data_IF_102725568250
#
_entry.id   IF_102725568250
#
_cell.length_a   1.000
_cell.length_b   1.000
_cell.length_c   1.000
_cell.angle_alpha   90.00
_cell.angle_beta   90.00
_cell.angle_gamma   90.00
#
_symmetry.space_group_name_H-M   'P 1'
#
loop_
_entity.id
_entity.type
_entity.pdbx_description
1 polymer ?
#
# COMPACT_ATOMS: atom_id res chain seq x y z
N UNK A 1 15.80 4.02 5.89
CA UNK A 1 15.35 4.80 4.73
C UNK A 1 14.86 4.01 3.30
N UNK A 2 13.97 3.91 3.57
CA UNK A 2 12.91 2.52 2.36
C UNK A 2 13.94 3.01 0.93
N UNK A 3 14.54 1.89 0.53
CA UNK A 3 15.33 2.18 -1.09
C UNK A 3 14.02 1.84 -2.10
N UNK A 4 12.76 3.22 -1.99
CA UNK A 4 11.78 3.51 -3.44
C UNK A 4 12.19 3.71 -4.73
N UNK A 5 13.40 3.80 -5.34
CA UNK A 5 13.93 3.89 -6.78
C UNK A 5 13.74 1.89 -6.94
N UNK A 6 14.54 1.39 -6.06
CA UNK A 6 14.89 -0.38 -6.09
C UNK A 6 13.28 -1.14 -6.06
N UNK A 7 12.40 -0.38 -5.40
CA UNK A 7 11.18 -1.05 -5.03
C UNK A 7 10.51 -0.80 -6.19
N UNK A 8 10.58 0.77 -7.03
CA UNK A 8 9.86 0.84 -8.62
C UNK A 8 10.76 0.00 -9.56
N UNK A 9 11.57 -0.21 -9.42
CA UNK A 9 12.31 -0.71 -10.55
C UNK A 9 11.58 -2.56 -10.47
N UNK A 10 10.76 -3.10 -9.68
CA UNK A 10 10.28 -4.29 -10.07
C UNK A 10 8.93 -4.30 -10.60
N UNK A 11 8.12 -2.67 -11.38
CA UNK A 11 7.30 -1.89 -11.98
C UNK A 11 7.70 -3.11 -13.16
N UNK A 12 8.88 -3.51 -14.07
CA UNK A 12 8.98 -4.21 -14.78
C UNK A 12 10.32 -5.02 -14.42
N UNK A 13 10.36 -5.70 -13.77
CA UNK A 13 11.24 -6.67 -13.52
C UNK A 13 11.49 -8.46 -13.99
N UNK A 14 12.77 -9.08 -14.94
CA UNK A 14 13.11 -10.55 -14.52
C UNK A 14 11.70 -11.10 -15.79
N UNK A 15 10.87 -10.31 -17.02
CA UNK A 15 10.43 -10.41 -17.55
C UNK A 15 8.91 -10.67 -17.04
N UNK A 16 8.50 -10.16 -16.41
CA UNK A 16 6.96 -9.76 -15.23
C UNK A 16 6.80 -8.18 -15.13
N UNK A 17 5.89 -8.32 -15.40
CA UNK A 17 5.40 -6.39 -15.30
C UNK A 17 4.29 -6.41 -14.10
N UNK A 18 4.99 -5.64 -13.23
CA UNK A 18 4.06 -5.28 -12.13
C UNK A 18 2.55 -4.41 -12.60
N UNK A 19 1.39 -4.25 -12.34
CA UNK A 19 0.09 -3.97 -12.65
C UNK A 19 0.64 -2.67 -11.61
N UNK A 20 0.70 -2.97 -10.62
CA UNK A 20 1.48 -1.66 -9.44
C UNK A 20 1.88 -2.25 -8.56
N UNK A 21 2.32 -1.26 -7.77
CA UNK A 21 3.20 -1.62 -6.27
C UNK A 21 3.34 -0.58 -5.64
N UNK A 22 2.46 -1.03 -4.14
CA UNK A 22 1.95 -0.08 -3.17
C UNK A 22 2.79 -0.14 -1.68
N UNK A 23 3.54 0.89 -1.54
CA UNK A 23 3.87 0.89 -0.02
C UNK A 23 2.68 1.51 1.18
N UNK A 24 2.71 0.49 1.81
CA UNK A 24 1.83 1.37 2.93
C UNK A 24 2.22 1.45 4.48
N UNK A 25 2.14 2.69 5.20
CA UNK A 25 2.62 2.84 6.17
C UNK A 25 1.44 2.96 7.36
N UNK A 26 1.65 1.86 8.50
CA UNK A 26 0.20 2.48 9.34
C UNK A 26 0.59 2.66 10.44
N UNK A 27 0.36 4.13 11.33
CA UNK A 27 0.82 4.57 12.30
C UNK A 27 -0.13 4.54 13.26
N UNK A 28 0.28 4.13 14.78
CA UNK A 28 -0.83 4.01 15.88
C UNK A 28 -0.52 5.75 16.46
N UNK A 29 -0.84 6.31 17.15
CA UNK A 29 -0.53 7.40 18.10
C UNK A 29 -0.27 7.10 19.30
N UNK A 30 -0.97 5.94 20.19
CA UNK A 30 -0.86 5.04 21.24
C UNK A 30 0.69 4.28 21.23
N UNK A 31 1.01 4.00 19.87
CA UNK A 31 2.28 3.04 20.17
C UNK A 31 2.81 3.31 18.69
N UNK A 32 4.20 4.58 18.82
CA UNK A 32 5.10 4.89 17.98
C UNK A 32 5.72 3.71 17.36
N UNK A 33 6.13 3.04 18.22
CA UNK A 33 6.64 1.68 18.10
C UNK A 33 6.23 0.39 17.27
N UNK A 34 5.01 0.74 17.22
CA UNK A 34 4.24 0.02 16.14
C UNK A 34 3.84 0.76 14.90
N UNK A 35 4.55 1.05 14.45
CA UNK A 35 4.41 1.79 12.84
C UNK A 35 4.65 0.37 11.78
N UNK A 36 3.95 -0.25 11.22
CA UNK A 36 4.45 -1.23 10.03
C UNK A 36 4.17 -0.58 8.71
N UNK A 37 5.26 -1.34 7.96
CA UNK A 37 5.20 -0.77 6.79
C UNK A 37 5.26 -2.31 5.55
N UNK A 38 4.36 -2.09 5.23
CA UNK A 38 3.89 -2.99 3.65
C UNK A 38 4.42 -3.02 2.73
N UNK A 39 4.26 -3.88 2.04
CA UNK A 39 5.16 -3.24 0.59
C UNK A 39 3.87 -4.66 -0.50
N UNK A 40 2.75 -3.77 -1.02
CA UNK A 40 1.90 -4.92 -2.01
C UNK A 40 2.61 -5.04 -3.07
N UNK A 41 2.64 -5.89 -3.91
CA UNK A 41 2.96 -6.08 -5.34
C UNK A 41 1.57 -7.14 -6.20
N UNK A 42 1.06 -6.02 -7.03
CA UNK A 42 0.04 -6.57 -7.73
C UNK A 42 0.26 -7.05 -9.51
N UNK A 43 -0.07 -7.49 -9.88
CA UNK A 43 0.39 -8.23 -11.31
C UNK A 43 -0.62 -8.47 -11.84
N UNK A 44 -1.12 -8.55 -12.83
CA UNK A 44 -1.70 -8.36 -13.89
C UNK A 44 -2.14 -9.34 -14.79
N UNK A 45 -2.81 -10.55 -14.88
CA UNK A 45 -2.93 -11.52 -16.00
C UNK A 45 -3.01 -11.13 -17.83
N UNK A 46 -3.81 -10.29 -17.59
CA UNK A 46 -3.40 -9.85 -18.97
C UNK A 46 -2.21 -9.18 -19.97
N UNK A 47 -1.57 -8.10 -19.27
CA UNK A 47 0.10 -7.94 -19.13
C UNK A 47 0.51 -8.67 -19.35
N UNK A 48 0.60 -10.20 -18.41
CA UNK A 48 1.52 -11.08 -18.56
C UNK A 48 1.69 -11.88 -19.09
N UNK A 49 0.71 -12.01 -19.94
CA UNK A 49 -0.10 -13.32 -20.78
C UNK A 49 0.74 -14.26 -21.39
N UNK A 50 1.79 -13.70 -22.09
CA UNK A 50 2.79 -14.37 -23.02
C UNK A 50 3.85 -15.06 -21.97
N UNK A 51 4.25 -14.59 -21.18
CA UNK A 51 5.32 -15.14 -19.79
C UNK A 51 4.41 -15.97 -19.08
N UNK A 52 3.04 -15.97 -18.95
CA UNK A 52 2.52 -16.79 -18.19
C UNK A 52 2.46 -18.13 -18.70
N UNK A 53 2.05 -17.64 -20.50
CA UNK A 53 1.98 -19.31 -20.76
C UNK A 53 3.11 -19.99 -21.16
N UNK A 54 4.33 -19.06 -21.58
CA UNK A 54 5.87 -19.66 -21.65
C UNK A 54 5.64 -20.81 -19.97
N UNK A 55 5.62 -20.13 -18.81
CA UNK A 55 5.49 -20.78 -17.99
C UNK A 55 4.82 -21.95 -17.58
N UNK A 56 3.41 -22.49 -18.13
CA UNK A 56 2.63 -23.37 -17.88
C UNK A 56 1.41 -22.90 -18.83
N UNK A 57 0.45 -23.83 -19.26
CA UNK A 57 -0.51 -24.09 -20.18
C UNK A 57 -1.85 -23.63 -19.04
N UNK A 58 -1.29 -23.67 -17.82
CA UNK A 58 -2.42 -23.22 -16.67
C UNK A 58 -2.26 -21.97 -16.27
N UNK A 59 -1.58 -21.07 -16.49
CA UNK A 59 -1.29 -19.84 -16.37
C UNK A 59 -1.33 -19.30 -14.74
N UNK A 60 -0.43 -19.82 -14.58
CA UNK A 60 0.01 -19.62 -13.38
C UNK A 60 0.59 -18.33 -12.62
N UNK A 61 -0.71 -17.23 -12.31
CA UNK A 61 -0.36 -15.81 -11.86
C UNK A 61 -0.28 -16.14 -10.77
N UNK A 62 -1.00 -16.59 -9.50
CA UNK A 62 -0.65 -16.67 -8.01
C UNK A 62 0.95 -16.76 -7.52
N UNK A 63 1.35 -18.50 -8.42
CA UNK A 63 2.68 -18.69 -8.30
C UNK A 63 3.95 -17.51 -8.84
N UNK A 64 3.55 -17.04 -9.93
CA UNK A 64 4.19 -15.75 -10.20
C UNK A 64 4.50 -14.57 -9.49
N UNK A 65 2.95 -14.09 -9.51
CA UNK A 65 3.11 -12.88 -8.19
C UNK A 65 3.79 -13.71 -6.74
N UNK A 66 4.00 -14.51 -6.03
CA UNK A 66 4.56 -14.82 -5.13
C UNK A 66 5.87 -15.08 -5.24
N UNK A 67 6.71 -15.63 -6.50
CA UNK A 67 8.05 -15.49 -6.87
C UNK A 67 8.21 -14.31 -7.15
N UNK A 68 8.04 -13.43 -7.44
CA UNK A 68 8.25 -11.83 -7.57
C UNK A 68 8.66 -10.89 -6.51
N UNK A 69 7.24 -11.53 -5.53
CA UNK A 69 7.43 -10.74 -4.10
C UNK A 69 8.37 -11.52 -2.98
N UNK A 70 8.46 -12.59 -3.45
CA UNK A 70 9.55 -13.30 -2.92
C UNK A 70 11.38 -12.55 -2.87
N UNK A 71 11.37 -12.38 -4.29
CA UNK A 71 12.56 -11.75 -5.10
C UNK A 71 12.87 -10.58 -4.56
N UNK A 72 11.72 -10.03 -4.11
CA UNK A 72 11.70 -8.30 -4.05
C UNK A 72 12.07 -8.66 -2.03
N UNK A 73 11.69 -9.28 -1.49
CA UNK A 73 11.79 -9.49 -0.10
C UNK A 73 13.32 -9.87 0.11
N UNK A 74 13.93 -10.71 -0.65
CA UNK A 74 15.03 -11.55 -0.88
C UNK A 74 16.28 -10.53 -1.07
N UNK A 75 16.07 -9.47 -2.08
CA UNK A 75 16.85 -8.44 -2.58
C UNK A 75 16.82 -6.79 -1.69
N UNK A 76 15.41 -6.70 -0.53
CA UNK A 76 15.51 -5.77 0.26
C UNK A 76 16.46 -6.46 1.53
N UNK A 77 16.68 -7.77 1.57
CA UNK A 77 17.82 -8.57 2.39
C UNK A 77 18.85 -8.63 2.63
N UNK A 78 19.26 -8.33 1.38
CA UNK A 78 20.55 -8.66 0.66
C UNK A 78 21.55 -7.13 0.72
N UNK A 79 20.29 -5.90 0.96
CA UNK A 79 20.90 -4.20 1.42
C UNK A 79 20.59 -4.12 2.44
N UNK A 80 19.92 -5.39 3.74
CA UNK A 80 19.84 -4.44 5.01
C UNK A 80 18.81 -4.52 5.45
N UNK A 81 17.60 -4.99 5.10
CA UNK A 81 16.03 -4.80 5.44
C UNK A 81 15.73 -6.21 6.13
N UNK A 82 14.96 -5.67 6.94
CA UNK A 82 14.38 -7.49 7.43
C UNK A 82 12.44 -7.39 6.27
N UNK A 83 12.61 -7.98 5.36
CA UNK A 83 11.65 -7.91 4.43
C UNK A 83 10.41 -9.37 4.87
N UNK A 84 10.00 -9.39 5.19
CA UNK A 84 9.12 -10.80 5.41
C UNK A 84 7.81 -10.80 4.07
N UNK A 85 7.52 -12.37 3.96
CA UNK A 85 6.17 -12.44 2.78
C UNK A 85 5.54 -12.55 3.94
N UNK A 86 3.64 -11.47 4.01
CA UNK A 86 2.81 -12.27 4.83
C UNK A 86 1.67 -12.97 4.30
N UNK A 87 0.97 -13.70 4.92
CA UNK A 87 -0.44 -14.76 4.44
C UNK A 87 -1.24 -13.60 4.84
N UNK A 88 -2.23 -13.82 3.10
CA UNK A 88 -3.30 -12.55 3.48
C UNK A 88 -4.22 -12.47 4.74
N UNK A 89 -4.82 -13.46 5.66
CA UNK A 89 -5.31 -13.78 6.94
C UNK A 89 -4.87 -12.75 7.75
N UNK A 90 -3.39 -12.65 7.75
CA UNK A 90 -2.40 -11.79 8.71
C UNK A 90 -1.85 -10.52 8.22
N UNK A 91 -2.57 -9.78 7.30
CA UNK A 91 -2.87 -8.58 6.34
C UNK A 91 -3.92 -7.99 7.48
N UNK A 92 -3.36 -6.46 8.26
CA UNK A 92 -4.39 -6.19 8.84
C UNK A 92 -5.28 -5.27 7.45
N UNK A 93 -6.64 -5.49 8.31
CA UNK A 93 -7.62 -4.97 7.20
C UNK A 93 -8.22 -3.44 7.87
N UNK A 94 -8.79 -2.27 6.75
CA UNK A 94 -8.88 -1.17 7.45
C UNK A 94 -10.21 -0.71 7.33
N UNK A 95 -11.12 -1.61 6.70
CA UNK A 95 -12.59 -1.74 7.00
C UNK A 95 -12.87 -3.08 7.85
N UNK A 96 -14.43 -2.45 8.43
CA UNK A 96 -14.85 -3.71 9.81
C UNK A 96 -15.79 -3.76 8.79
N UNK A 97 -16.34 -5.46 8.84
CA UNK A 97 -17.47 -6.31 7.92
C UNK A 97 -18.75 -5.41 7.74
N UNK A 98 -19.21 -4.12 8.86
CA UNK A 98 -20.10 -3.34 8.15
C UNK A 98 -20.07 -2.12 8.53
N UNK A 99 -19.10 -1.37 7.37
CA UNK A 99 -19.01 0.04 7.15
C UNK A 99 -19.84 0.92 7.03
N UNK A 100 -20.52 1.87 7.52
CA UNK A 100 -21.22 3.27 7.25
C UNK A 100 -20.97 4.11 6.77
N UNK A 101 -20.81 4.11 5.31
CA UNK A 101 -20.54 5.81 4.34
C UNK A 101 -21.24 6.34 5.09
N UNK A 102 -20.87 7.83 5.25
CA UNK A 102 -21.20 8.67 5.40
C UNK A 102 -20.70 10.12 4.66
N UNK A 103 -20.90 11.37 3.87
CA UNK A 103 -20.29 12.11 3.45
C UNK A 103 -19.19 12.68 3.52
N UNK A 104 -18.49 12.58 4.74
CA UNK A 104 -16.98 12.72 5.53
C UNK A 104 -16.31 12.01 5.77
N UNK A 105 -16.84 10.60 5.98
CA UNK A 105 -15.87 9.17 6.16
C UNK A 105 -16.82 8.03 6.24
N UNK A 106 -16.35 6.71 6.54
CA UNK A 106 -16.95 6.02 7.05
C UNK A 106 -17.07 5.81 8.48
N UNK A 107 -18.02 5.11 8.92
CA UNK A 107 -18.23 5.12 10.46
C UNK A 107 -17.94 3.49 10.78
N UNK A 108 -17.20 3.05 11.50
CA UNK A 108 -17.45 1.61 11.55
C UNK A 108 -18.07 1.07 12.80
N UNK A 109 -18.07 2.20 13.94
CA UNK A 109 -18.60 1.91 15.18
C UNK A 109 -19.02 3.07 15.90
N UNK A 110 -19.48 3.31 17.02
CA UNK A 110 -20.33 4.63 17.77
C UNK A 110 -19.06 5.64 18.15
N UNK A 111 -18.32 5.45 18.17
CA UNK A 111 -16.52 6.15 18.21
C UNK A 111 -15.63 5.53 17.18
N UNK A 112 -15.99 5.64 16.11
CA UNK A 112 -14.93 5.00 15.36
C UNK A 112 -15.36 5.51 13.81
N UNK A 113 -14.51 6.36 13.59
CA UNK A 113 -14.61 7.22 12.21
C UNK A 113 -13.60 6.91 11.58
N UNK A 114 -13.58 6.50 10.05
CA UNK A 114 -12.39 6.88 9.33
C UNK A 114 -12.36 7.78 8.19
N UNK A 115 -11.71 8.42 7.92
CA UNK A 115 -11.90 9.67 6.39
C UNK A 115 -10.74 9.33 5.65
N UNK A 116 -10.84 8.36 4.22
CA UNK A 116 -9.93 8.92 3.06
C UNK A 116 -9.44 10.01 2.25
N UNK A 117 -8.11 10.83 2.07
CA UNK A 117 -8.31 11.43 1.91
C UNK A 117 -7.19 11.52 0.50
N UNK A 118 -6.84 11.99 -0.77
CA UNK A 118 -6.15 12.40 -1.60
C UNK A 118 -5.12 13.05 -1.24
N UNK A 119 -3.84 12.65 -1.85
CA UNK A 119 -2.75 13.46 -1.12
C UNK A 119 -2.13 14.02 -2.89
N UNK A 120 -1.85 15.22 -2.58
CA UNK A 120 -1.42 16.36 -4.07
C UNK A 120 -0.02 15.82 -4.01
N UNK A 121 0.52 15.32 -5.53
CA UNK A 121 2.03 15.05 -5.29
C UNK A 121 2.12 16.34 -6.42
N UNK A 122 3.42 16.94 -6.12
CA UNK A 122 4.48 18.15 -6.03
C UNK A 122 5.50 17.85 -5.40
N UNK A 123 5.98 19.32 -5.40
CA UNK A 123 7.35 19.51 -4.70
C UNK A 123 6.85 19.47 -3.14
N UNK A 124 5.87 19.99 -2.42
CA UNK A 124 5.58 19.69 -1.37
C UNK A 124 4.56 18.57 -0.70
N UNK A 125 5.42 17.67 -1.81
CA UNK A 125 4.58 16.53 -0.83
C UNK A 125 5.72 15.57 0.30
N UNK A 126 7.01 15.71 0.53
CA UNK A 126 7.81 15.43 1.33
C UNK A 126 7.37 16.22 2.40
N UNK A 127 6.70 17.36 2.71
CA UNK A 127 6.26 18.80 4.01
C UNK A 127 4.91 18.11 4.27
N UNK A 128 4.38 17.42 3.29
CA UNK A 128 2.96 17.04 3.65
C UNK A 128 3.05 15.77 4.19
N UNK A 129 3.85 14.65 3.52
CA UNK A 129 4.00 13.58 4.95
C UNK A 129 4.64 13.56 5.93
N UNK A 130 5.26 14.51 5.95
CA UNK A 130 5.74 15.13 7.41
C UNK A 130 4.66 15.86 8.50
N UNK A 131 3.88 16.77 7.68
CA UNK A 131 2.15 17.02 8.69
C UNK A 131 1.57 15.76 9.02
N UNK A 132 1.28 15.04 7.63
CA UNK A 132 0.53 13.70 7.88
C UNK A 132 0.84 12.96 9.26
N UNK A 133 2.42 12.45 9.26
CA UNK A 133 2.96 12.09 10.42
C UNK A 133 2.69 12.33 11.70
N UNK A 134 2.53 13.57 11.99
CA UNK A 134 2.62 14.35 12.86
C UNK A 134 1.19 14.99 13.21
N UNK A 135 0.10 14.66 12.78
CA UNK A 135 -1.11 14.91 12.36
C UNK A 135 -1.57 13.75 13.90
N UNK A 136 -2.63 14.77 14.50
CA UNK A 136 -3.29 13.78 15.75
C UNK A 136 -4.59 12.83 15.11
N UNK A 137 -3.88 11.66 15.13
CA UNK A 137 -5.19 10.65 14.62
C UNK A 137 -5.09 9.18 16.07
N UNK A 138 -5.93 8.58 15.61
CA UNK A 138 -5.87 7.14 16.76
C UNK A 138 -5.13 6.33 15.76
N UNK A 139 -5.32 6.56 14.68
CA UNK A 139 -4.87 5.81 13.61
C UNK A 139 -4.58 6.55 11.93
N UNK A 140 -3.28 6.28 11.44
CA UNK A 140 -3.17 6.96 10.36
C UNK A 140 -2.27 6.05 9.50
N UNK A 141 -3.19 5.49 8.32
CA UNK A 141 -2.86 4.75 6.88
C UNK A 141 -2.38 5.58 6.19
N UNK A 142 -1.02 5.88 5.51
CA UNK A 142 -0.39 6.20 4.40
C UNK A 142 -0.10 5.30 3.22
N UNK A 143 -0.40 5.79 2.13
CA UNK A 143 0.20 4.96 1.17
C UNK A 143 0.57 5.79 0.17
N UNK A 144 1.82 5.45 -0.65
CA UNK A 144 2.40 5.31 -1.81
C UNK A 144 2.20 4.47 -2.83
N UNK A 145 1.38 4.67 -4.13
CA UNK A 145 1.13 4.15 -5.33
C UNK A 145 1.97 3.88 -6.55
N UNK A 146 2.46 3.42 -6.54
CA UNK A 146 3.57 3.45 -7.78
C UNK A 146 3.07 2.42 -8.85
N UNK A 147 2.82 2.82 -10.28
CA UNK A 147 2.40 2.29 -11.67
C UNK A 147 2.96 2.98 -13.12
N UNK A 148 2.45 1.94 -13.82
CA UNK A 148 2.65 2.00 -15.47
C UNK A 148 3.82 1.84 -15.86
N UNK A 149 4.03 1.98 -16.72
CA UNK A 149 5.87 2.20 -17.06
C UNK A 149 7.02 2.08 -16.33
N UNK A 150 7.80 1.61 -16.74
CA UNK A 150 8.81 1.94 -15.88
C UNK A 150 9.58 2.98 -16.11
N UNK A 151 9.89 3.35 -17.36
CA UNK A 151 10.41 4.50 -18.28
C UNK A 151 9.41 5.88 -17.81
N UNK A 152 8.27 5.64 -17.70
CA UNK A 152 7.46 6.67 -17.38
C UNK A 152 6.38 6.16 -16.18
N UNK A 153 6.92 6.12 -14.91
CA UNK A 153 6.01 5.64 -13.70
C UNK A 153 5.26 6.50 -13.16
N UNK A 154 3.63 6.79 -13.21
CA UNK A 154 2.86 7.24 -12.55
C UNK A 154 3.07 6.62 -10.89
N UNK A 155 2.77 7.76 -10.15
CA UNK A 155 2.00 8.08 -8.68
C UNK A 155 1.07 8.42 -8.34
N UNK A 156 0.47 7.79 -7.20
CA UNK A 156 -0.71 8.11 -6.46
C UNK A 156 -0.31 8.04 -4.91
N UNK A 157 -1.08 8.80 -4.18
CA UNK A 157 -0.50 8.87 -2.91
C UNK A 157 -2.00 9.31 -1.80
N UNK A 158 -1.98 8.61 -1.33
CA UNK A 158 -3.40 8.78 -0.16
C UNK A 158 -3.30 8.52 0.92
N UNK A 159 -4.00 9.10 2.18
CA UNK A 159 -3.93 8.53 3.42
C UNK A 159 -5.64 8.42 4.25
N UNK A 160 -5.46 7.78 5.16
CA UNK A 160 -6.67 7.43 6.06
C UNK A 160 -6.54 7.72 7.13
N UNK A 161 -7.43 8.80 7.90
CA UNK A 161 -7.13 9.00 9.23
C UNK A 161 -8.63 8.47 9.88
N UNK A 162 -7.91 7.63 11.08
CA UNK A 162 -8.68 7.12 12.34
C UNK A 162 -8.89 8.20 13.35
N UNK A 163 -10.23 8.32 13.87
CA UNK A 163 -10.53 9.72 14.86
C UNK A 163 -11.76 8.75 15.56
N UNK A 164 -11.79 9.55 17.09
CA UNK A 164 -13.08 8.94 17.51
C UNK A 164 -14.87 9.55 17.30
N UNK A 165 -14.27 10.95 16.85
CA UNK A 165 -15.14 12.11 16.33
C UNK A 165 -15.52 12.12 15.14
N UNK A 166 -16.41 12.37 14.31
CA UNK A 166 -16.77 12.31 12.83
C UNK A 166 -15.65 13.45 12.27
N UNK A 167 -15.30 13.27 11.14
CA UNK A 167 -14.27 14.07 10.17
C UNK A 167 -15.08 15.72 10.04
N UNK A 168 -13.88 16.27 10.64
CA UNK A 168 -14.04 18.07 10.17
C UNK A 168 -15.00 17.70 8.21
N UNK A 169 -16.01 19.41 8.49
CA UNK A 169 -16.09 19.65 6.79
C UNK A 169 -14.73 19.54 6.08
N UNK A 170 -13.89 20.61 6.21
CA UNK A 170 -12.16 20.67 5.66
C UNK A 170 -11.36 19.49 5.78
N UNK A 171 -10.43 19.42 4.79
CA UNK A 171 -9.62 18.52 5.03
C UNK A 171 -8.38 19.23 5.87
N UNK A 172 -7.84 18.23 7.14
CA UNK A 172 -7.01 18.67 7.86
C UNK A 172 -6.06 19.51 8.13
N UNK A 173 -5.28 18.97 7.01
CA UNK A 173 -4.07 19.44 6.33
C UNK A 173 -4.33 20.14 4.77
N UNK A 174 -3.15 20.89 4.87
CA UNK A 174 -2.88 21.50 3.45
C UNK A 174 -2.73 20.10 2.37
N UNK A 175 -2.70 20.13 1.07
CA UNK A 175 -2.40 19.48 -0.07
C UNK A 175 -3.39 17.84 -0.02
N UNK A 176 -4.32 18.00 0.69
CA UNK A 176 -5.26 16.70 1.16
C UNK A 176 -6.71 17.29 0.42
N UNK A 177 -6.99 16.56 -0.10
CA UNK A 177 -7.94 16.33 -1.21
C UNK A 177 -9.15 15.41 -0.08
N UNK A 178 -10.60 15.40 0.67
CA UNK A 178 -11.49 14.69 1.04
C UNK A 178 -11.94 13.59 0.35
N UNK A 179 -12.27 12.32 0.14
CA UNK A 179 -13.45 11.80 -0.88
C UNK A 179 -14.63 11.79 -0.65
N UNK A 180 -14.89 12.92 -0.31
CA UNK A 180 -16.48 13.42 -0.06
C UNK A 180 -17.24 12.19 -0.40
N UNK A 181 -17.79 11.56 -0.22
CA UNK A 181 -19.28 11.09 -0.66
C UNK A 181 -18.16 9.59 -0.95
N UNK A 182 -17.34 9.69 -1.62
CA UNK A 182 -16.86 8.49 -1.84
C UNK A 182 -15.65 7.92 -0.86
N UNK A 183 -15.65 7.61 0.13
CA UNK A 183 -14.51 7.32 1.32
C UNK A 183 -14.67 5.73 1.38
N UNK A 184 -15.95 5.20 0.90
CA UNK A 184 -15.77 3.41 1.16
C UNK A 184 -14.95 3.20 0.05
N UNK A 185 -15.42 3.43 -1.36
CA UNK A 185 -14.34 3.07 -2.42
C UNK A 185 -12.84 3.47 -2.04
N UNK A 186 -13.01 4.43 -1.72
CA UNK A 186 -11.10 5.04 -1.82
C UNK A 186 -10.29 4.50 -0.38
N UNK A 187 -11.74 3.59 0.70
CA UNK A 187 -10.54 2.91 1.95
C UNK A 187 -10.66 1.50 1.11
N UNK A 188 -11.61 1.27 0.47
CA UNK A 188 -11.20 -0.02 -0.15
C UNK A 188 -10.18 -0.30 -0.89
N UNK A 189 -10.24 0.75 -1.98
CA UNK A 189 -8.88 1.04 -2.92
C UNK A 189 -7.58 0.86 -2.15
N UNK A 190 -7.76 1.71 -0.97
CA UNK A 190 -6.60 1.92 0.13
C UNK A 190 -6.22 0.64 0.86
N UNK A 191 -6.92 -0.62 0.86
CA UNK A 191 -6.94 -1.80 1.83
C UNK A 191 -5.43 -2.65 1.42
N UNK A 192 -4.62 -3.27 2.37
CA UNK A 192 -3.60 -3.72 1.96
C UNK A 192 -3.62 -4.88 0.73
N UNK A 193 -4.92 -5.53 0.68
CA UNK A 193 -4.84 -6.47 -0.32
C UNK A 193 -5.42 -5.54 -1.54
N UNK A 194 -6.07 -5.07 -1.63
CA UNK A 194 -6.57 -4.10 -2.48
C UNK A 194 -6.04 -4.43 -4.01
N UNK A 195 -6.37 -4.69 -5.31
CA UNK A 195 -5.65 -4.92 -6.37
C UNK A 195 -6.17 -3.53 -6.66
N UNK A 196 -7.91 -2.95 -6.18
CA UNK A 196 -7.57 -1.54 -7.34
C UNK A 196 -6.70 -0.73 -7.03
N UNK A 197 -6.41 0.32 -7.91
CA UNK A 197 -5.45 1.37 -7.84
C UNK A 197 -6.48 2.61 -7.36
N UNK A 198 -5.53 3.38 -6.51
CA UNK A 198 -5.48 4.32 -6.12
C UNK A 198 -6.31 5.49 -6.68
N UNK A 199 -6.61 6.84 -6.56
CA UNK A 199 -7.51 7.88 -7.24
C UNK A 199 -6.10 8.45 -7.71
N UNK A 200 -5.84 9.36 -8.59
CA UNK A 200 -4.84 10.16 -8.67
C UNK A 200 -3.71 10.53 -9.47
N UNK A 201 -3.67 9.20 -9.87
CA UNK A 201 -2.31 8.66 -10.44
C UNK A 201 -2.01 10.00 -11.66
N UNK A 202 -0.36 10.55 -11.28
CA UNK A 202 0.11 11.71 -12.10
C UNK A 202 1.63 11.03 -12.81
N UNK A 203 1.78 11.32 -13.95
CA UNK A 203 3.21 11.29 -14.31
C UNK A 203 4.29 11.23 -12.77
N UNK A 204 4.89 10.66 -12.50
CA UNK A 204 6.31 10.59 -11.48
C UNK A 204 7.05 11.95 -12.12
N UNK A 205 7.19 13.25 -11.03
CA UNK A 205 7.62 14.06 -11.26
C UNK A 205 9.51 13.41 -11.34
N UNK A 206 10.19 13.80 -11.38
CA UNK A 206 11.69 13.46 -11.95
C UNK A 206 12.61 13.77 -10.59
N UNK A 207 13.00 12.48 -10.49
CA UNK A 207 13.53 12.20 -8.86
C UNK A 207 12.72 12.19 -7.77
N UNK A 208 11.67 12.11 -7.73
CA UNK A 208 10.56 11.93 -6.27
C UNK A 208 10.91 11.31 -5.71
N UNK A 209 10.76 10.04 -6.11
CA UNK A 209 10.85 8.67 -5.25
C UNK A 209 12.55 8.57 -4.65
N UNK A 210 13.61 9.08 -5.13
CA UNK A 210 14.80 9.23 -4.88
C UNK A 210 14.47 10.32 -3.35
N UNK A 211 13.84 11.62 -3.33
CA UNK A 211 13.88 12.12 -2.53
C UNK A 211 12.71 11.69 -1.03
N UNK A 212 11.50 10.98 -1.56
CA UNK A 212 11.06 11.12 -0.63
C UNK A 212 11.56 9.82 0.38
N UNK A 213 11.09 10.13 1.65
CA UNK A 213 11.79 9.74 3.19
C UNK A 213 10.43 8.93 3.52
N UNK A 214 9.95 7.79 3.24
CA UNK A 214 9.45 6.58 3.48
C UNK A 214 9.38 6.47 5.15
N UNK A 215 8.51 6.40 5.94
CA UNK A 215 8.73 6.30 7.59
C UNK A 215 8.87 4.73 7.26
N UNK A 216 9.65 4.04 8.36
CA UNK A 216 10.19 2.80 8.30
C UNK A 216 10.68 2.67 9.66
N UNK A 217 9.69 1.68 10.78
CA UNK A 217 10.61 1.55 12.34
C UNK A 217 12.37 1.09 11.71
N UNK A 218 12.55 1.45 12.70
CA UNK A 218 14.36 1.01 13.24
C UNK A 218 13.89 -0.08 14.02
N UNK A 219 14.71 -1.25 13.41
CA UNK A 219 14.45 -2.81 13.90
C UNK A 219 13.67 -2.82 15.40
N UNK A 220 12.88 -3.28 15.65
CA UNK A 220 12.81 -4.34 17.23
C UNK A 220 11.24 -4.44 18.37
N UNK A 221 10.89 -5.30 17.31
CA UNK A 221 10.10 -6.84 18.20
C UNK A 221 9.57 -7.35 16.79
N UNK A 222 10.27 -8.74 16.99
CA UNK A 222 10.48 -10.03 16.50
C UNK A 222 8.22 -10.37 16.41
N UNK A 223 7.70 -10.83 15.74
CA UNK A 223 6.57 -11.73 16.19
C UNK A 223 6.74 -13.16 15.03
N UNK A 224 6.45 -14.16 15.74
CA UNK A 224 6.68 -15.54 14.85
C UNK A 224 5.23 -15.82 14.12
N UNK A 225 5.24 -16.26 12.63
CA UNK A 225 4.47 -16.39 12.12
C UNK A 225 3.78 -18.01 12.38
N UNK A 226 2.37 -18.10 12.43
CA UNK A 226 1.69 -19.07 12.70
C UNK A 226 0.87 -19.50 11.96
N UNK A 227 1.45 -21.13 11.03
CA UNK A 227 0.93 -21.03 9.44
C UNK A 227 -0.45 -21.58 9.46
N UNK A 228 -1.27 -21.72 8.29
CA UNK A 228 -2.33 -22.46 7.34
C UNK A 228 -3.48 -22.03 7.27
N UNK A 229 -3.36 -22.89 6.12
CA UNK A 229 -4.47 -22.33 4.76
C UNK A 229 -5.46 -22.68 5.02
N UNK A 230 -6.66 -22.48 4.10
CA UNK A 230 -6.53 -23.03 2.80
C UNK A 230 -6.72 -22.12 1.60
N UNK A 231 -6.46 -22.47 0.34
CA UNK A 231 -6.68 -21.93 -0.65
C UNK A 231 -7.98 -21.56 -1.39
N UNK A 232 -8.88 -20.92 -1.54
CA UNK A 232 -10.57 -20.87 -3.14
C UNK A 232 -9.72 -20.36 -4.28
N UNK A 233 -10.52 -21.17 -4.69
CA UNK A 233 -10.07 -20.65 -6.31
C UNK A 233 -11.05 -19.69 -6.87
N UNK A 234 -10.67 -18.51 -7.24
CA UNK A 234 -11.20 -17.20 -7.87
C UNK A 234 -10.47 -17.09 -9.24
N UNK A 235 -11.39 -17.60 -10.28
CA UNK A 235 -10.73 -17.05 -11.87
C UNK A 235 -10.78 -15.41 -11.45
N UNK A 236 -9.49 -15.19 -10.99
CA UNK A 236 -8.93 -13.39 -11.07
C UNK A 236 -8.01 -13.00 -11.58
N UNK A 237 -8.68 -12.16 -12.70
CA UNK A 237 -7.39 -11.63 -13.75
C UNK A 237 -6.20 -10.61 -13.17
N UNK A 238 -5.98 -10.84 -11.78
CA UNK A 238 -5.23 -9.58 -10.99
C UNK A 238 -4.90 -10.70 -9.93
N UNK A 239 -3.57 -10.76 -8.99
CA UNK A 239 -3.51 -10.95 -7.57
C UNK A 239 -2.39 -10.16 -7.51
N UNK A 240 -2.77 -10.13 -5.85
CA UNK A 240 -1.75 -8.90 -5.40
C UNK A 240 -1.24 -10.11 -3.83
N UNK A 241 0.05 -9.74 -4.09
CA UNK A 241 1.11 -10.18 -2.84
C UNK A 241 1.61 -9.22 -2.06
N UNK A 242 1.46 -9.45 -0.74
CA UNK A 242 2.23 -8.48 0.16
C UNK A 242 3.36 -9.11 0.76
N UNK A 243 4.32 -8.03 1.23
CA UNK A 243 5.09 -7.86 1.92
C UNK A 243 4.92 -7.32 3.27
N UNK A 244 5.70 -7.40 4.22
CA UNK A 244 5.93 -6.79 5.45
C UNK A 244 7.72 -6.24 5.69
N UNK A 245 8.19 -5.10 5.55
CA UNK A 245 9.36 -4.24 5.43
C UNK A 245 9.53 -3.95 6.58
N UNK A 246 11.01 -3.79 7.39
CA UNK A 246 11.22 -3.00 8.93
C UNK A 246 12.64 -2.85 8.45
N UNK A 247 13.28 -2.41 9.18
CA UNK A 247 14.94 -1.49 9.02
C UNK A 247 15.51 -2.88 9.72
N UNK A 248 16.51 -3.47 9.48
CA UNK A 248 17.81 -4.44 10.56
C UNK A 248 18.51 -3.15 11.58
#
# INVERSE_FOLDING_TARGET
>A
MLPLPLIAGYLDRYGIRADKIRITSRDNASDASRRETWIGLTVSAPENLAALRARSPRIPLQETAQVAARRLADHLREIGWEATAVAPDDVPRLLTSNPRERWRGVQRGASDYIAAYQIRVDEALPETLDAIRSHAARETCTALEIAGDKAHPTVAVACAFQTDTPPERTAPLDGLTPQRGNHLPALTALDLLSTARLDGHTTAPAGLLAQLHWPTLVGGAHRASSAGGPETNSATTETTDTLEAART
#
